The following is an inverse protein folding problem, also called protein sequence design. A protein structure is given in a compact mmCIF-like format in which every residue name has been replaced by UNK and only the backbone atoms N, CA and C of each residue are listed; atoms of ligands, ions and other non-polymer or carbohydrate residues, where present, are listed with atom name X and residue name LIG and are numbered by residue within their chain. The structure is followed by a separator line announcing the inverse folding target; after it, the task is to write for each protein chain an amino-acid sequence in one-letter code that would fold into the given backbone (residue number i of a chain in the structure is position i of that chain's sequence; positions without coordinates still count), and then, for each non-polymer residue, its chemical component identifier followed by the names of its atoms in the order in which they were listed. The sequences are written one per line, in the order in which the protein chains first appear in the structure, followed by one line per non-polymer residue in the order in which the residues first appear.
data_IF_177099388543
#
_entry.id   IF_177099388543
#
_cell.length_a   1.000
_cell.length_b   1.000
_cell.length_c   1.000
_cell.angle_alpha   90.00
_cell.angle_beta   90.00
_cell.angle_gamma   90.00
#
_symmetry.space_group_name_H-M   'P 1'
#
loop_
_entity.id
_entity.type
_entity.pdbx_description
1 polymer ?
#
# COMPACT_ATOMS: atom_id res chain seq x y z
N UNK A 1 9.47 -6.38 -11.62
CA UNK A 1 9.61 -6.94 -12.19
C UNK A 1 9.47 -7.46 -12.40
N UNK A 2 10.14 -7.35 -12.67
CA UNK A 2 10.22 -8.23 -12.45
C UNK A 2 11.14 -8.39 -13.05
N UNK A 3 11.17 -8.47 -13.09
CA UNK A 3 12.18 -9.28 -13.05
C UNK A 3 12.11 -10.19 -12.81
N UNK A 4 11.85 -10.41 -12.62
CA UNK A 4 12.16 -11.18 -11.76
C UNK A 4 12.41 -12.85 -12.52
N UNK A 5 12.16 -12.24 -12.59
CA UNK A 5 12.45 -12.89 -13.30
C UNK A 5 12.64 -13.42 -14.49
N UNK A 6 11.74 -12.94 -15.01
CA UNK A 6 11.81 -13.44 -16.31
C UNK A 6 12.73 -14.80 -16.80
N UNK A 7 13.63 -14.48 -16.43
CA UNK A 7 14.76 -15.43 -16.42
C UNK A 7 14.78 -16.96 -16.60
N UNK A 8 14.26 -16.92 -14.77
CA UNK A 8 13.48 -17.75 -14.35
C UNK A 8 13.21 -18.96 -14.88
N UNK A 9 12.24 -18.72 -15.64
CA UNK A 9 11.31 -19.38 -15.89
C UNK A 9 10.87 -19.91 -17.39
N UNK A 10 12.33 -19.96 -17.77
CA UNK A 10 12.24 -20.34 -19.33
C UNK A 10 11.85 -21.62 -18.80
N UNK A 11 12.33 -22.86 -17.94
CA UNK A 11 12.26 -23.94 -18.27
C UNK A 11 11.24 -24.59 -17.36
N UNK A 12 11.38 -23.64 -16.10
CA UNK A 12 10.09 -24.30 -15.00
C UNK A 12 8.77 -23.41 -14.86
N UNK A 13 9.05 -22.50 -15.96
CA UNK A 13 7.38 -21.84 -15.88
C UNK A 13 6.38 -21.90 -15.50
N UNK A 14 5.72 -23.01 -15.62
CA UNK A 14 4.59 -23.39 -15.10
C UNK A 14 4.87 -23.00 -13.55
N UNK A 15 5.40 -24.49 -13.35
CA UNK A 15 5.77 -25.09 -12.04
C UNK A 15 6.06 -23.69 -10.87
N UNK A 16 6.89 -23.07 -11.39
CA UNK A 16 7.04 -21.63 -11.08
C UNK A 16 5.81 -20.81 -10.42
N UNK A 17 5.24 -20.46 -11.86
CA UNK A 17 3.71 -19.56 -11.27
C UNK A 17 3.13 -20.18 -10.52
N UNK A 18 2.71 -21.36 -10.67
CA UNK A 18 1.66 -22.27 -9.58
C UNK A 18 2.34 -21.77 -8.53
N UNK A 19 3.84 -22.36 -8.01
CA UNK A 19 4.20 -21.71 -6.58
C UNK A 19 4.26 -20.41 -5.95
N UNK A 20 4.28 -19.63 -6.76
CA UNK A 20 4.19 -18.14 -6.77
C UNK A 20 3.45 -17.43 -6.14
N UNK A 21 1.87 -18.38 -7.59
CA UNK A 21 0.50 -17.62 -7.39
C UNK A 21 0.45 -19.01 -5.48
N UNK A 22 0.61 -19.40 -4.94
CA UNK A 22 -0.30 -19.89 -4.17
C UNK A 22 0.95 -19.18 -2.58
N UNK A 23 1.74 -19.05 -3.33
CA UNK A 23 2.76 -18.31 -2.03
C UNK A 23 2.14 -16.66 -1.59
N UNK A 24 1.65 -16.22 -3.15
CA UNK A 24 1.39 -14.88 -2.99
C UNK A 24 -0.58 -15.14 -2.28
N UNK A 25 -1.06 -16.17 -2.60
CA UNK A 25 -2.19 -16.45 -2.47
C UNK A 25 -2.36 -16.53 -0.48
N UNK A 26 -1.00 -17.25 -0.35
CA UNK A 26 -1.08 -17.71 1.37
C UNK A 26 -0.58 -16.39 2.68
N UNK A 27 -0.12 -15.64 1.45
CA UNK A 27 0.49 -14.57 2.22
C UNK A 27 0.00 -13.37 2.01
N UNK A 28 -1.18 -13.08 1.87
CA UNK A 28 -1.97 -12.33 1.17
C UNK A 28 -2.44 -12.11 2.43
N UNK A 29 -2.47 -10.34 2.32
CA UNK A 29 -3.06 -9.53 3.75
C UNK A 29 -3.67 -8.78 3.13
N UNK A 30 -5.19 -8.89 3.87
CA UNK A 30 -6.42 -8.25 3.27
C UNK A 30 -6.15 -6.52 4.30
N UNK A 31 -6.48 -5.41 3.96
CA UNK A 31 -7.12 -4.37 4.17
C UNK A 31 -8.65 -4.73 5.21
N UNK A 32 -8.46 -4.16 6.58
CA UNK A 32 -9.92 -4.33 7.19
C UNK A 32 -10.40 -3.05 7.29
N UNK A 33 -11.43 -2.65 7.08
CA UNK A 33 -11.79 -0.96 7.63
C UNK A 33 -12.96 -1.45 8.75
N UNK A 34 -12.75 -1.04 10.00
CA UNK A 34 -14.01 -1.32 11.24
C UNK A 34 -14.47 -2.91 11.43
N UNK A 35 -12.79 -3.37 11.19
CA UNK A 35 -13.59 -4.72 11.22
C UNK A 35 -13.90 -5.36 10.28
N UNK A 36 -14.03 -4.74 8.75
CA UNK A 36 -14.80 -5.47 7.18
C UNK A 36 -13.73 -6.28 6.66
N UNK A 37 -13.15 -6.63 6.33
CA UNK A 37 -12.35 -7.09 4.83
C UNK A 37 -12.88 -6.56 3.82
N UNK A 38 -12.14 -6.26 3.33
CA UNK A 38 -12.10 -5.35 1.47
C UNK A 38 -10.85 -6.17 1.04
N UNK A 39 -11.33 -5.94 -0.70
CA UNK A 39 -10.55 -6.63 -1.45
C UNK A 39 -9.27 -6.22 -2.26
N UNK A 40 -8.37 -5.59 -0.75
CA UNK A 40 -7.26 -5.33 -1.33
C UNK A 40 -6.19 -5.69 -0.32
N UNK A 41 -5.04 -6.10 -1.11
CA UNK A 41 -4.00 -7.01 -0.37
C UNK A 41 -2.39 -5.78 -0.20
N UNK A 42 -2.68 -5.74 1.14
CA UNK A 42 -1.68 -4.42 1.65
C UNK A 42 0.04 -5.44 1.42
N UNK A 43 0.76 -4.67 1.08
CA UNK A 43 2.00 -4.60 0.94
C UNK A 43 2.94 -4.04 1.90
N UNK A 44 3.13 -4.46 2.86
CA UNK A 44 4.28 -3.83 3.60
C UNK A 44 4.91 -3.60 3.85
N UNK A 45 5.95 -1.84 3.21
CA UNK A 45 7.39 -1.59 3.03
C UNK A 45 7.98 -1.27 3.97
N UNK A 46 9.50 -1.92 4.40
CA UNK A 46 9.92 -1.62 5.50
C UNK A 46 11.07 -0.80 4.96
N UNK A 47 11.64 -1.21 3.59
CA UNK A 47 12.95 -0.56 3.28
C UNK A 47 12.75 0.34 2.15
N UNK A 48 13.56 1.83 1.97
CA UNK A 48 13.43 2.26 0.77
C UNK A 48 13.80 1.84 -0.52
N UNK A 49 14.47 0.81 -0.35
CA UNK A 49 14.24 -0.10 -1.91
C UNK A 49 13.03 -0.96 -2.10
N UNK A 50 12.36 -1.02 -1.07
CA UNK A 50 10.85 -1.60 -1.14
C UNK A 50 10.12 -0.64 -1.63
N UNK A 51 10.14 0.80 -1.24
CA UNK A 51 9.35 1.95 -1.16
C UNK A 51 9.78 1.95 -3.09
N UNK A 52 10.93 1.76 -3.55
CA UNK A 52 11.35 2.15 -4.74
C UNK A 52 10.34 1.67 -5.61
N UNK A 53 10.88 0.16 -5.42
CA UNK A 53 10.51 -1.12 -6.08
C UNK A 53 8.74 -0.90 -6.18
N UNK A 54 8.29 -1.02 -5.02
CA UNK A 54 6.50 -0.99 -5.14
C UNK A 54 5.89 0.30 -5.49
N UNK A 55 6.26 1.22 -4.85
CA UNK A 55 5.56 2.49 -4.99
C UNK A 55 6.59 3.84 -6.32
N UNK A 56 7.84 3.95 -6.47
CA UNK A 56 8.22 4.74 -7.08
C UNK A 56 8.56 4.20 -8.25
N UNK A 57 8.74 2.89 -8.49
CA UNK A 57 9.27 2.24 -9.84
C UNK A 57 8.33 2.30 -11.16
N UNK A 58 6.77 1.44 -10.50
CA UNK A 58 5.62 1.52 -11.18
C UNK A 58 4.89 3.07 -11.60
N UNK A 59 4.33 3.18 -12.90
CA UNK A 59 3.98 4.04 -13.41
C UNK A 59 2.23 4.00 -12.76
N UNK A 60 1.53 3.44 -11.93
CA UNK A 60 0.42 3.48 -11.27
C UNK A 60 0.31 2.87 -10.02
N UNK A 61 -0.81 2.39 -9.29
CA UNK A 61 -1.14 1.31 -8.33
C UNK A 61 -2.61 1.40 -8.60
N UNK A 62 -2.95 -0.52 -8.45
CA UNK A 62 -4.53 -0.32 -8.50
C UNK A 62 -5.11 -0.23 -7.65
N UNK A 63 -6.48 -0.39 -7.91
CA UNK A 63 -7.18 -0.77 -6.99
C UNK A 63 -7.35 -1.70 -6.33
N UNK A 64 -6.53 -2.92 -6.34
CA UNK A 64 -6.90 -4.09 -5.39
C UNK A 64 -5.09 -3.92 -4.69
N UNK A 65 -4.30 -3.33 -4.49
CA UNK A 65 -3.05 -3.38 -4.36
C UNK A 65 -3.35 -1.67 -3.36
N UNK A 66 -2.91 -2.00 -2.11
CA UNK A 66 -1.94 -1.31 -1.37
C UNK A 66 -1.12 -0.74 -0.74
N UNK A 67 -0.50 -0.41 -0.29
CA UNK A 67 0.99 -0.24 0.69
C UNK A 67 0.75 0.55 2.12
N UNK A 68 1.48 -0.04 3.10
CA UNK A 68 1.62 0.23 4.42
C UNK A 68 3.06 0.77 5.06
N UNK A 69 3.05 1.84 5.37
CA UNK A 69 4.70 2.45 5.95
C UNK A 69 4.17 2.72 7.61
N UNK A 70 5.34 2.05 7.98
CA UNK A 70 4.69 2.39 9.25
C UNK A 70 6.37 3.18 10.21
N UNK A 71 6.06 3.06 11.46
CA UNK A 71 7.05 3.98 12.42
C UNK A 71 7.18 5.77 11.15
N UNK A 72 6.30 5.81 10.59
CA UNK A 72 6.36 7.15 10.20
C UNK A 72 5.36 8.43 10.11
N UNK A 73 5.58 9.12 10.44
CA UNK A 73 4.41 10.76 10.67
C UNK A 73 4.31 11.71 9.39
N UNK A 74 5.13 11.66 8.30
CA UNK A 74 4.64 11.91 7.42
C UNK A 74 4.78 11.08 5.71
N UNK A 75 4.12 11.75 5.05
CA UNK A 75 4.47 11.12 3.50
C UNK A 75 4.92 12.32 2.51
N UNK A 76 5.78 11.90 1.73
CA UNK A 76 6.33 12.35 0.46
C UNK A 76 6.53 11.27 -0.70
N UNK A 77 5.94 11.87 -1.57
CA UNK A 77 5.77 11.57 -2.84
C UNK A 77 6.63 11.79 -4.18
N UNK A 78 8.04 11.63 -3.43
CA UNK A 78 9.18 12.66 -4.01
C UNK A 78 9.51 11.35 -5.00
N UNK A 79 9.64 11.11 -5.83
CA UNK A 79 10.02 10.20 -6.97
C UNK A 79 8.78 9.52 -7.38
N UNK A 80 8.11 9.72 -6.95
CA UNK A 80 6.08 9.16 -7.72
C UNK A 80 5.59 9.84 -8.12
N UNK A 81 5.33 9.28 -9.63
CA UNK A 81 4.49 10.04 -10.63
C UNK A 81 3.11 10.11 -10.59
N UNK A 82 2.33 9.72 -10.26
CA UNK A 82 0.99 8.96 -10.23
C UNK A 82 0.61 9.78 -8.54
N UNK A 83 -0.96 9.74 -8.62
CA UNK A 83 -1.45 10.21 -7.81
C UNK A 83 -1.83 9.08 -6.64
N UNK A 84 -1.78 9.36 -5.38
CA UNK A 84 -2.54 8.08 -4.51
C UNK A 84 -3.42 8.92 -3.58
N UNK A 85 -4.44 7.79 -2.68
CA UNK A 85 -5.34 8.20 -1.77
C UNK A 85 -4.13 8.00 -0.27
N UNK A 86 -4.29 8.94 0.67
CA UNK A 86 -3.14 8.74 1.25
C UNK A 86 -3.74 8.48 3.03
N UNK A 87 -3.67 7.72 4.08
CA UNK A 87 -4.23 7.21 5.33
C UNK A 87 -3.02 7.32 6.42
N UNK A 88 -3.83 8.56 7.07
CA UNK A 88 -2.74 8.59 8.42
C UNK A 88 -3.49 7.82 9.64
N UNK A 89 -2.66 6.86 10.17
CA UNK A 89 -3.21 6.15 11.13
C UNK A 89 -2.43 5.82 12.27
N UNK A 90 -2.94 6.52 14.01
CA UNK A 90 -2.03 6.56 14.80
C UNK A 90 -1.62 4.74 14.90
N UNK A 91 -1.11 4.68 16.52
CA UNK A 91 -0.64 3.32 16.70
C UNK A 91 -1.82 2.32 17.20
N UNK A 92 -3.10 2.74 17.71
CA UNK A 92 -4.25 2.11 17.79
C UNK A 92 -5.40 1.82 16.38
N UNK A 93 -4.35 1.84 15.20
CA UNK A 93 -5.03 1.77 14.26
C UNK A 93 -6.19 2.89 13.96
N UNK A 94 -6.11 3.72 14.67
CA UNK A 94 -7.27 4.94 14.31
C UNK A 94 -7.30 6.02 13.10
N UNK A 95 -7.95 6.21 12.48
CA UNK A 95 -7.53 6.93 11.24
C UNK A 95 -7.52 8.21 11.98
N UNK A 96 -6.27 9.18 11.34
CA UNK A 96 -6.08 10.46 11.96
C UNK A 96 -6.88 11.10 10.83
N UNK A 97 -5.99 11.02 9.57
CA UNK A 97 -6.07 12.26 8.81
C UNK A 97 -5.88 11.28 7.38
N UNK A 98 -7.23 11.81 6.31
CA UNK A 98 -7.19 11.23 5.14
C UNK A 98 -6.98 12.81 3.60
N UNK A 99 -6.09 11.84 3.23
CA UNK A 99 -6.00 13.34 1.65
C UNK A 99 -6.18 12.60 0.69
N UNK A 100 -7.07 12.94 -0.02
CA UNK A 100 -7.05 11.97 -1.45
C UNK A 100 -6.48 12.94 -2.66
N UNK A 101 -5.84 12.13 -3.42
CA UNK A 101 -5.03 12.92 -4.74
C UNK A 101 -4.25 12.97 -4.39
N UNK A 102 -3.31 12.35 -3.53
CA UNK A 102 -2.01 13.38 -3.05
C UNK A 102 -1.34 13.41 -4.51
N UNK A 103 -1.30 14.65 -4.51
CA UNK A 103 -0.32 14.51 -5.82
C UNK A 103 1.41 14.17 -5.31
N UNK A 104 1.89 14.45 -6.85
CA UNK A 104 3.42 13.59 -6.95
C UNK A 104 4.23 14.69 -6.50
N UNK A 105 5.16 14.66 -6.17
CA UNK A 105 6.63 15.26 -5.65
C UNK A 105 6.10 16.35 -4.64
N UNK A 106 5.27 15.59 -3.33
CA UNK A 106 4.63 16.83 -2.75
C UNK A 106 5.34 15.77 -1.44
N UNK A 107 5.10 16.84 -0.23
CA UNK A 107 5.41 16.24 1.23
C UNK A 107 4.03 16.80 1.62
N UNK A 108 3.64 15.67 2.88
CA UNK A 108 2.44 16.45 4.01
C UNK A 108 2.75 17.25 5.10
N UNK A 109 1.95 17.61 5.64
CA UNK A 109 1.78 17.90 6.70
C UNK A 109 2.07 16.74 7.78
N UNK A 110 3.33 16.84 9.23
CA UNK A 110 4.07 16.28 10.18
C UNK A 110 3.00 15.99 11.07
N UNK A 111 2.70 14.72 11.19
CA UNK A 111 1.54 14.30 12.24
C UNK A 111 2.03 13.84 13.30
N UNK A 112 2.42 14.53 14.61
CA UNK A 112 2.82 13.97 15.83
C UNK A 112 2.33 12.57 16.39
N UNK A 113 1.34 11.76 15.70
CA UNK A 113 0.64 11.23 16.94
C UNK A 113 -0.01 9.88 15.68
N UNK A 114 0.84 10.36 14.28
CA UNK A 114 0.78 9.03 13.18
C UNK A 114 1.94 7.75 13.21
N UNK A 115 1.36 6.57 13.19
CA UNK A 115 2.12 5.70 12.94
C UNK A 115 2.17 4.89 11.85
N UNK A 116 1.02 4.50 11.29
CA UNK A 116 0.86 3.70 9.91
C UNK A 116 0.31 4.78 8.96
N UNK A 117 1.20 4.55 7.49
CA UNK A 117 0.67 5.30 6.48
C UNK A 117 -0.05 4.27 5.39
N UNK A 118 -1.32 4.68 5.02
CA UNK A 118 -1.47 3.25 3.92
C UNK A 118 -2.23 4.14 2.81
N UNK A 119 -1.18 3.95 1.33
CA UNK A 119 -1.29 4.71 -0.01
C UNK A 119 -2.30 3.10 -0.90
N UNK A 120 -3.38 3.94 -0.76
CA UNK A 120 -3.86 3.66 -1.49
C UNK A 120 -4.53 3.91 -3.40
N UNK A 121 -4.98 2.99 -4.13
CA UNK A 121 -5.18 3.97 -5.22
C UNK A 121 -6.16 5.34 -5.27
N UNK A 122 -5.90 6.12 -6.08
CA UNK A 122 -7.13 7.05 -6.17
C UNK A 122 -8.32 6.72 -6.19
N UNK A 123 -9.29 7.63 -5.08
CA UNK A 123 -10.70 7.33 -4.83
C UNK A 123 -10.95 6.11 -4.26
N UNK A 124 -10.41 5.48 -3.73
CA UNK A 124 -10.65 4.16 -2.38
C UNK A 124 -10.77 4.78 -1.23
N UNK A 125 -10.54 5.73 -0.74
CA UNK A 125 -11.39 6.52 0.65
C UNK A 125 -12.62 6.86 0.13
N UNK A 126 -13.01 7.11 -0.74
CA UNK A 126 -14.37 7.81 -1.08
C UNK A 126 -15.39 6.45 -0.84
N UNK A 127 -14.59 5.29 -1.89
CA UNK A 127 -14.96 3.70 -2.03
C UNK A 127 -15.42 3.52 -0.94
N UNK A 128 -14.43 3.29 -0.24
CA UNK A 128 -14.51 2.27 1.26
C UNK A 128 -14.87 3.54 2.08
N UNK A 129 -15.43 4.64 1.91
CA UNK A 129 -15.77 5.50 3.01
C UNK A 129 -14.91 5.63 4.12
N UNK A 130 -14.03 5.61 4.20
CA UNK A 130 -12.44 5.58 5.20
C UNK A 130 -13.08 7.43 5.80
N UNK A 131 -12.86 7.70 6.81
CA UNK A 131 -12.91 9.01 7.64
C UNK A 131 -12.33 8.72 8.82
N UNK A 132 -11.80 9.93 9.79
CA UNK A 132 -11.27 9.73 11.05
C UNK A 132 -12.09 9.08 11.94
N UNK A 133 -11.23 7.99 12.75
CA UNK A 133 -11.60 7.92 13.81
C UNK A 133 -12.15 5.73 13.70
N UNK A 134 -11.93 5.98 12.07
CA UNK A 134 -12.27 4.26 11.62
C UNK A 134 -11.16 3.62 11.99
N UNK A 135 -10.76 2.27 12.27
CA UNK A 135 -10.13 1.56 12.60
C UNK A 135 -9.63 0.79 11.14
N UNK A 136 -8.14 1.02 10.61
CA UNK A 136 -7.46 0.20 9.62
C UNK A 136 -6.65 -0.75 10.20
N UNK A 137 -6.93 -2.19 9.33
CA UNK A 137 -6.08 -3.19 10.05
C UNK A 137 -5.39 -4.00 9.12
N UNK A 138 -4.56 -4.58 9.30
CA UNK A 138 -4.71 -6.03 8.27
C UNK A 138 -4.61 -7.13 8.95
N UNK A 139 -5.10 -8.13 8.36
CA UNK A 139 -5.39 -9.72 8.62
C UNK A 139 -4.24 -10.48 7.68
#
# INVERSE_FOLDING_TARGET
MGFFSKVVYKFHRTKHKQNKKYYLLKNRKALTVNSISQDINIHVIKTFREKFTSLIQPNDITMKDGYLLRKVRSFNSFGIFYQLDVIFCNKNFEVIQTIQNFGPQKISHYFPQCYFVYCLAPGMINFLNIKPNDILRII
#
